data_IF_101404804435
#
_entry.id   IF_101404804435
#
_cell.length_a   1.000
_cell.length_b   1.000
_cell.length_c   1.000
_cell.angle_alpha   90.00
_cell.angle_beta   90.00
_cell.angle_gamma   90.00
#
_symmetry.space_group_name_H-M   'P 1'
#
loop_
_entity.id
_entity.type
_entity.pdbx_description
1 polymer ?
#
# COMPACT_ATOMS: atom_id res chain seq x y z
N UNK A 1 26.32 -14.55 -15.85
CA UNK A 1 25.18 -14.30 -15.95
C UNK A 1 24.90 -12.95 -15.07
N UNK A 2 25.11 -11.36 -16.12
CA UNK A 2 25.71 -10.32 -14.95
C UNK A 2 24.67 -9.42 -15.41
N UNK A 3 24.33 -8.46 -14.66
CA UNK A 3 23.08 -7.27 -14.38
C UNK A 3 21.52 -8.20 -14.79
N UNK A 4 20.92 -7.79 -14.04
CA UNK A 4 20.39 -6.02 -14.11
C UNK A 4 19.21 -6.05 -12.80
N UNK A 5 20.01 -5.94 -11.48
CA UNK A 5 18.91 -5.40 -10.30
C UNK A 5 19.40 -4.45 -9.56
N UNK A 6 18.39 -3.55 -10.01
CA UNK A 6 18.30 -1.94 -9.50
C UNK A 6 18.46 -2.52 -8.20
N UNK A 7 19.54 -1.93 -7.41
CA UNK A 7 19.84 -1.66 -6.00
C UNK A 7 19.04 -0.64 -5.45
N UNK A 8 18.40 -0.68 -4.59
CA UNK A 8 17.81 0.44 -4.09
C UNK A 8 16.47 1.17 -4.10
N UNK A 9 16.09 0.24 -5.11
CA UNK A 9 14.27 0.21 -5.27
C UNK A 9 13.62 0.21 -4.27
N UNK A 10 12.27 0.90 -4.50
CA UNK A 10 11.17 1.12 -3.21
C UNK A 10 10.24 0.07 -4.05
N UNK A 11 9.77 -1.23 -3.25
CA UNK A 11 8.93 -1.87 -3.85
C UNK A 11 7.60 -1.46 -3.40
N UNK A 12 6.36 -1.17 -3.78
CA UNK A 12 5.01 -0.69 -3.56
C UNK A 12 4.32 -2.14 -3.93
N UNK A 13 3.27 -2.27 -3.05
CA UNK A 13 2.70 -3.10 -2.47
C UNK A 13 1.22 -2.84 -1.96
N UNK A 14 -0.04 -3.84 -2.52
CA UNK A 14 -0.89 -3.09 -1.62
C UNK A 14 -1.28 -3.44 0.13
N UNK A 15 -2.06 -3.16 0.71
CA UNK A 15 -1.97 -3.68 1.87
C UNK A 15 -2.72 -5.10 2.24
N UNK A 16 -2.77 -5.77 1.24
CA UNK A 16 -2.98 -7.74 1.33
C UNK A 16 -2.69 -8.42 2.00
N UNK A 17 -3.37 -9.17 3.12
CA UNK A 17 -2.86 -9.68 3.86
C UNK A 17 -1.71 -10.70 3.60
N UNK A 18 -1.59 -11.54 2.76
CA UNK A 18 -0.45 -12.28 2.13
C UNK A 18 0.77 -11.59 1.44
N UNK A 19 0.85 -10.55 1.37
CA UNK A 19 1.86 -9.18 1.04
C UNK A 19 2.58 -9.05 2.66
N UNK A 20 1.82 -9.49 3.90
CA UNK A 20 1.95 -9.05 5.50
C UNK A 20 2.37 -10.81 5.82
N UNK A 21 2.62 -11.64 5.60
CA UNK A 21 3.16 -13.23 5.95
C UNK A 21 4.10 -12.86 6.76
N UNK A 22 4.05 -13.14 8.05
CA UNK A 22 5.08 -13.72 8.98
C UNK A 22 6.10 -14.65 8.89
N UNK A 23 7.10 -14.74 8.90
CA UNK A 23 8.03 -16.35 8.98
C UNK A 23 7.26 -17.27 10.20
N UNK A 24 7.67 -18.42 9.50
CA UNK A 24 6.84 -19.65 10.26
C UNK A 24 6.93 -19.70 11.62
N UNK A 25 8.55 -19.54 12.17
CA UNK A 25 8.73 -19.42 13.88
C UNK A 25 8.15 -18.48 14.46
N UNK A 26 7.26 -17.32 13.52
CA UNK A 26 6.44 -16.69 14.52
C UNK A 26 4.77 -17.10 14.82
N UNK A 27 5.00 -17.23 16.37
CA UNK A 27 4.07 -18.14 16.77
C UNK A 27 2.75 -17.16 16.62
N UNK A 28 1.56 -17.97 16.41
CA UNK A 28 0.37 -17.76 15.54
C UNK A 28 -0.28 -18.28 16.73
N UNK A 29 -1.11 -18.00 17.90
CA UNK A 29 -2.12 -18.31 18.54
C UNK A 29 -3.01 -17.62 18.58
N UNK A 30 -4.32 -18.06 19.04
CA UNK A 30 -5.32 -17.28 18.57
C UNK A 30 -6.04 -16.93 19.77
N UNK A 31 -6.60 -15.70 19.42
CA UNK A 31 -7.48 -14.61 20.50
C UNK A 31 -8.17 -15.75 21.66
N UNK A 32 -8.72 -16.64 21.60
CA UNK A 32 -9.43 -17.67 22.15
C UNK A 32 -8.35 -18.31 23.04
N UNK A 33 -6.56 -18.63 22.87
CA UNK A 33 -6.24 -19.23 23.66
C UNK A 33 -5.25 -18.36 24.66
N UNK A 34 -5.41 -16.94 24.36
CA UNK A 34 -5.05 -16.15 25.33
C UNK A 34 -6.04 -14.81 25.92
N UNK A 35 -5.19 -14.57 27.22
CA UNK A 35 -5.95 -13.54 28.25
C UNK A 35 -5.86 -12.13 26.56
N UNK A 36 -7.08 -11.45 26.55
CA UNK A 36 -7.45 -10.44 25.67
C UNK A 36 -5.90 -9.33 25.74
N UNK A 37 -5.34 -9.75 26.78
CA UNK A 37 -4.27 -8.00 27.37
C UNK A 37 -3.21 -8.79 26.81
N UNK A 38 -3.01 -9.90 26.78
CA UNK A 38 -1.11 -10.21 26.64
C UNK A 38 -1.38 -10.53 25.37
N UNK A 39 -2.92 -10.81 24.26
CA UNK A 39 -3.17 -10.87 23.42
C UNK A 39 -2.78 -9.59 22.43
N UNK A 40 -2.74 -8.54 22.93
CA UNK A 40 -3.00 -7.00 22.83
C UNK A 40 -1.11 -7.09 22.33
N UNK A 41 -0.54 -6.97 23.61
CA UNK A 41 0.84 -6.98 24.09
C UNK A 41 1.72 -7.93 22.88
N UNK A 42 1.05 -9.18 22.83
CA UNK A 42 1.88 -9.97 21.65
C UNK A 42 1.59 -9.43 19.96
N UNK A 43 0.50 -9.11 20.10
CA UNK A 43 0.28 -8.32 18.73
C UNK A 43 0.56 -6.82 18.49
N UNK A 44 0.87 -6.04 19.49
CA UNK A 44 1.83 -5.12 19.41
C UNK A 44 3.17 -5.37 19.48
N UNK A 45 3.66 -6.08 19.70
CA UNK A 45 5.30 -7.08 19.67
C UNK A 45 5.37 -7.28 18.37
N UNK A 46 4.51 -8.10 18.08
CA UNK A 46 4.65 -8.69 16.94
C UNK A 46 4.82 -7.90 15.58
N UNK A 47 3.99 -6.22 15.79
CA UNK A 47 3.66 -5.69 14.84
C UNK A 47 5.28 -4.76 14.14
N UNK A 48 5.87 -4.89 15.53
CA UNK A 48 7.04 -3.65 15.68
C UNK A 48 8.15 -4.19 15.67
N UNK A 49 8.03 -5.50 16.20
CA UNK A 49 9.49 -6.67 16.00
C UNK A 49 9.43 -7.25 14.91
N UNK A 50 8.54 -7.92 14.41
CA UNK A 50 8.58 -9.23 13.11
C UNK A 50 8.55 -7.94 11.89
N UNK A 51 9.37 -7.99 11.02
CA UNK A 51 9.37 -7.75 9.48
C UNK A 51 8.46 -9.20 8.58
N UNK A 52 8.04 -8.73 7.60
CA UNK A 52 7.12 -9.61 7.01
C UNK A 52 8.24 -10.43 6.47
N UNK A 53 7.54 -11.77 5.30
CA UNK A 53 9.19 -12.47 4.82
C UNK A 53 9.26 -11.74 3.56
N UNK A 54 8.42 -11.10 2.86
CA UNK A 54 8.64 -10.06 1.82
C UNK A 54 9.45 -8.65 2.33
N UNK A 55 9.13 -7.82 2.97
CA UNK A 55 10.24 -7.16 3.59
C UNK A 55 11.73 -7.05 3.74
N UNK A 56 11.79 -8.76 4.64
CA UNK A 56 12.84 -9.36 4.60
C UNK A 56 13.60 -9.36 3.42
N UNK A 57 13.21 -10.63 2.93
CA UNK A 57 13.41 -10.70 1.25
C UNK A 57 14.03 -9.81 0.57
N UNK A 58 13.06 -7.98 0.19
CA UNK A 58 13.21 -7.10 0.02
C UNK A 58 14.77 -6.32 0.22
N UNK A 59 14.80 -6.37 1.98
CA UNK A 59 15.97 -5.73 2.38
C UNK A 59 17.17 -6.17 2.29
N UNK A 60 17.00 -8.02 2.92
CA UNK A 60 18.69 -8.90 2.10
C UNK A 60 19.21 -8.33 0.68
N UNK A 61 18.22 -8.26 -0.12
CA UNK A 61 18.49 -7.48 -1.09
C UNK A 61 18.97 -6.06 -1.86
N UNK A 62 18.75 -5.16 -0.71
CA UNK A 62 19.12 -3.77 -0.70
C UNK A 62 17.43 -2.90 -1.69
N UNK A 63 16.56 -3.56 -1.22
CA UNK A 63 15.47 -3.09 -1.78
C UNK A 63 14.50 -1.94 -0.52
N UNK A 64 13.79 -1.26 -0.37
CA UNK A 64 12.87 -1.45 0.42
C UNK A 64 11.11 -1.57 0.33
N UNK A 65 10.26 -1.89 1.40
CA UNK A 65 9.22 -1.98 0.79
C UNK A 65 8.00 -1.18 1.56
N UNK A 66 7.10 -0.35 0.56
CA UNK A 66 6.30 0.38 0.70
C UNK A 66 4.67 -0.70 0.89
N UNK A 67 4.04 -0.14 1.90
CA UNK A 67 2.58 -0.16 1.76
C UNK A 67 1.40 0.94 1.20
N UNK A 68 1.02 0.81 -0.07
CA UNK A 68 -0.24 1.44 0.22
C UNK A 68 -1.58 1.82 0.98
N UNK A 69 -2.22 2.41 1.42
CA UNK A 69 -3.30 2.53 2.45
C UNK A 69 -3.98 1.78 2.14
N UNK A 70 -4.86 0.94 3.02
CA UNK A 70 -5.94 0.29 2.70
C UNK A 70 -6.64 0.70 1.99
N UNK A 71 -7.85 -0.18 1.25
CA UNK A 71 -8.69 -0.20 0.68
C UNK A 71 -8.42 1.26 -0.43
N UNK A 72 -7.45 1.65 -0.83
CA UNK A 72 -6.94 2.48 -1.97
C UNK A 72 -6.53 1.87 -3.28
N UNK A 73 -6.88 1.36 -3.82
CA UNK A 73 -7.05 0.54 -5.30
C UNK A 73 -6.18 1.65 -5.86
N UNK A 74 -7.00 3.06 -6.27
CA UNK A 74 -6.96 3.74 -6.85
C UNK A 74 -5.45 4.65 -7.01
N UNK A 75 -4.26 4.53 -5.54
CA UNK A 75 -3.02 4.52 -5.56
C UNK A 75 -1.86 3.54 -5.77
N UNK A 76 -2.13 2.52 -6.59
CA UNK A 76 -1.74 2.07 -7.35
C UNK A 76 -1.29 1.54 -9.05
N UNK A 77 -0.30 1.92 -9.35
CA UNK A 77 -0.18 2.37 -10.98
C UNK A 77 -0.47 0.54 -11.38
N UNK A 78 0.01 -0.16 -11.12
CA UNK A 78 -0.28 -1.41 -11.54
C UNK A 78 -1.94 -2.27 -11.79
N UNK A 79 -2.91 -1.02 -11.45
CA UNK A 79 -4.38 -0.96 -11.37
C UNK A 79 -4.16 -0.10 -13.08
N UNK A 80 -3.58 0.88 -13.59
CA UNK A 80 -3.88 0.93 -14.53
C UNK A 80 -3.19 0.31 -15.78
N UNK A 81 -1.99 0.14 -15.45
CA UNK A 81 -1.44 -1.36 -16.47
C UNK A 81 -1.82 -2.26 -16.90
N UNK A 82 -2.79 -3.07 -15.66
CA UNK A 82 -3.48 -4.16 -15.82
C UNK A 82 -4.99 -3.79 -16.31
N UNK A 83 -5.21 -2.53 -16.53
CA UNK A 83 -6.52 -2.22 -17.32
C UNK A 83 -6.24 -1.71 -18.30
N UNK A 84 -4.83 -1.44 -18.63
CA UNK A 84 -4.86 -1.40 -20.38
C UNK A 84 -4.43 -2.80 -20.77
N UNK A 85 -3.75 -3.69 -20.22
CA UNK A 85 -3.28 -5.29 -20.90
C UNK A 85 -4.96 -5.85 -21.02
N UNK A 86 -5.75 -6.10 -19.50
CA UNK A 86 -6.81 -6.81 -19.90
C UNK A 86 -7.33 -6.30 -20.77
N UNK A 87 -8.16 -4.80 -21.28
CA UNK A 87 -8.56 -4.57 -22.36
C UNK A 87 -7.94 -4.65 -23.64
N UNK A 88 -6.53 -4.86 -24.39
CA UNK A 88 -5.60 -5.84 -24.76
C UNK A 88 -6.66 -6.85 -25.54
N UNK A 89 -6.34 -7.70 -24.16
CA UNK A 89 -6.62 -9.52 -24.19
C UNK A 89 -8.40 -9.50 -24.66
N UNK A 90 -8.84 -8.76 -24.02
CA UNK A 90 -10.01 -8.79 -24.18
C UNK A 90 -11.05 -8.38 -25.09
N UNK A 91 -9.86 -7.58 -26.20
CA UNK A 91 -10.82 -6.94 -27.02
C UNK A 91 -10.47 -7.94 -28.01
N UNK A 92 -9.51 -9.34 -28.34
CA UNK A 92 -9.63 -10.08 -28.96
C UNK A 92 -10.22 -11.44 -28.70
N UNK A 93 -11.51 -11.16 -27.59
CA UNK A 93 -12.20 -12.61 -27.22
C UNK A 93 -12.73 -13.29 -28.46
N UNK A 94 -12.64 -14.47 -27.94
CA UNK A 94 -13.45 -15.59 -29.21
C UNK A 94 -14.24 -16.36 -28.47
N UNK A 95 -15.30 -16.83 -28.55
CA UNK A 95 -15.65 -18.05 -27.71
C UNK A 95 -15.02 -19.43 -27.05
N UNK A 96 -14.15 -19.63 -28.85
CA UNK A 96 -13.56 -20.98 -28.10
C UNK A 96 -12.38 -20.83 -27.96
N UNK A 97 -11.95 -19.62 -27.10
CA UNK A 97 -10.81 -19.05 -26.61
C UNK A 97 -9.68 -19.76 -25.39
N UNK A 98 -9.10 -20.38 -25.24
CA UNK A 98 -8.36 -21.51 -24.11
C UNK A 98 -7.13 -20.69 -23.36
N UNK A 99 -7.05 -20.87 -22.23
CA UNK A 99 -6.10 -20.65 -21.21
C UNK A 99 -4.68 -20.08 -21.96
N UNK A 100 -4.31 -21.54 -22.79
CA UNK A 100 -3.31 -21.34 -23.58
C UNK A 100 -3.22 -19.92 -24.80
N UNK A 101 -4.50 -19.62 -25.19
CA UNK A 101 -4.85 -18.83 -26.17
C UNK A 101 -4.50 -16.96 -25.10
N UNK A 102 -4.92 -17.12 -23.81
CA UNK A 102 -4.74 -16.13 -22.99
C UNK A 102 -3.58 -15.54 -22.35
N UNK A 103 -2.92 -16.76 -22.01
CA UNK A 103 -1.31 -16.54 -21.56
C UNK A 103 -0.93 -16.27 -23.06
N UNK A 104 -0.48 -16.61 -24.32
CA UNK A 104 0.17 -15.88 -25.77
C UNK A 104 -0.21 -14.32 -25.65
N UNK A 105 -1.72 -13.89 -25.24
CA UNK A 105 -2.19 -12.73 -25.54
C UNK A 105 -1.60 -11.51 -24.76
N UNK A 106 -1.52 -12.41 -23.25
CA UNK A 106 -0.83 -11.65 -22.18
C UNK A 106 0.37 -11.43 -22.50
N UNK A 107 0.89 -12.33 -22.82
CA UNK A 107 2.71 -12.51 -22.83
C UNK A 107 2.87 -11.00 -24.03
N UNK A 108 2.29 -10.98 -25.46
CA UNK A 108 1.74 -9.99 -26.66
C UNK A 108 1.63 -9.22 -26.07
N UNK A 109 0.77 -8.71 -24.99
CA UNK A 109 0.25 -7.19 -24.27
C UNK A 109 1.15 -6.38 -23.74
N UNK A 110 1.92 -7.65 -23.14
CA UNK A 110 2.93 -6.79 -22.02
C UNK A 110 4.32 -6.56 -23.30
N UNK A 111 4.63 -7.16 -23.65
CA UNK A 111 5.66 -7.01 -24.60
C UNK A 111 5.07 -5.77 -25.47
N UNK A 112 4.45 -5.69 -26.41
CA UNK A 112 3.49 -4.08 -26.92
C UNK A 112 3.03 -3.50 -25.63
N UNK A 113 3.23 -3.34 -24.51
CA UNK A 113 3.11 -2.31 -23.69
C UNK A 113 4.03 -1.23 -23.33
N UNK A 114 3.62 0.26 -24.49
CA UNK A 114 5.15 0.94 -24.33
C UNK A 114 5.37 1.72 -23.14
N UNK A 115 6.38 2.19 -22.90
CA UNK A 115 6.62 2.60 -21.77
C UNK A 115 6.31 4.04 -21.17
N UNK A 116 6.16 4.83 -22.01
CA UNK A 116 5.01 6.07 -22.20
C UNK A 116 3.31 5.89 -21.52
N UNK A 117 2.99 4.39 -21.74
CA UNK A 117 1.78 4.06 -20.52
C UNK A 117 2.05 3.93 -19.57
N UNK A 118 3.65 3.62 -19.18
CA UNK A 118 3.60 2.73 -17.88
C UNK A 118 4.14 4.16 -17.39
N UNK A 119 4.67 4.84 -17.24
CA UNK A 119 5.11 6.50 -17.31
C UNK A 119 3.91 7.04 -16.87
N UNK A 120 2.76 7.59 -17.80
CA UNK A 120 1.75 8.00 -17.35
C UNK A 120 0.87 7.39 -16.17
N UNK A 121 1.08 5.87 -16.18
CA UNK A 121 0.30 5.42 -15.16
C UNK A 121 0.73 5.45 -13.90
N UNK A 122 2.09 6.29 -13.82
CA UNK A 122 2.87 6.19 -12.48
C UNK A 122 2.71 7.95 -11.89
N UNK A 123 2.36 8.82 -13.20
CA UNK A 123 2.78 9.83 -12.96
C UNK A 123 1.25 10.72 -12.46
N UNK A 124 0.33 9.63 -12.55
CA UNK A 124 -1.17 9.52 -12.49
C UNK A 124 -1.76 9.25 -11.10
N UNK A 125 -0.63 8.42 -10.86
CA UNK A 125 -1.27 8.22 -9.34
C UNK A 125 0.04 9.08 -8.24
N UNK A 126 1.18 9.62 -8.92
CA UNK A 126 1.85 10.61 -8.10
C UNK A 126 0.60 11.78 -7.71
N UNK A 127 -0.05 12.23 -9.15
CA UNK A 127 -0.50 13.29 -8.93
C UNK A 127 -1.70 13.11 -7.96
N UNK A 128 -2.45 12.11 -7.65
CA UNK A 128 -3.50 11.55 -6.78
C UNK A 128 -2.87 11.52 -5.34
N UNK A 129 -1.74 10.80 -5.20
CA UNK A 129 -0.91 10.95 -4.01
C UNK A 129 -0.47 12.50 -3.25
N UNK A 130 -0.28 13.11 -4.35
CA UNK A 130 0.09 14.45 -4.28
C UNK A 130 -0.83 15.73 -3.59
N UNK A 131 -2.25 15.34 -4.32
CA UNK A 131 -3.74 15.64 -4.24
C UNK A 131 -4.23 15.48 -2.78
N UNK A 132 -4.46 14.23 -2.43
CA UNK A 132 -4.56 13.37 -1.00
C UNK A 132 -3.52 14.54 0.39
N UNK A 133 -2.17 14.36 0.42
CA UNK A 133 -1.53 15.50 0.91
C UNK A 133 -2.09 16.26 1.10
N UNK A 134 -1.86 17.15 0.17
CA UNK A 134 -2.68 18.49 0.21
C UNK A 134 -3.72 18.47 1.09
N UNK A 135 -4.74 17.67 0.89
CA UNK A 135 -6.05 17.94 1.53
C UNK A 135 -6.05 17.41 2.93
N UNK A 136 -5.00 16.45 3.77
CA UNK A 136 -5.16 16.15 4.82
C UNK A 136 -3.97 17.44 5.78
N UNK A 137 -3.28 18.00 4.96
CA UNK A 137 -2.85 19.02 5.40
C UNK A 137 -3.58 20.10 6.03
N UNK A 138 -4.56 20.34 4.57
CA UNK A 138 -5.77 21.31 5.13
C UNK A 138 -6.50 21.06 6.32
N UNK A 139 -7.09 19.61 6.16
CA UNK A 139 -7.47 19.49 7.50
C UNK A 139 -7.16 19.08 8.60
N UNK A 140 -5.71 18.93 8.50
CA UNK A 140 -4.68 19.35 10.12
C UNK A 140 -4.76 20.30 10.36
N UNK A 141 -4.69 21.73 9.71
CA UNK A 141 -4.48 22.59 9.71
C UNK A 141 -5.84 23.74 10.49
N UNK A 142 -6.96 22.78 9.94
CA UNK A 142 -8.34 23.74 10.70
C UNK A 142 -8.55 22.67 11.79
N UNK A 143 -7.94 21.63 12.36
CA UNK A 143 -7.92 21.27 13.55
C UNK A 143 -7.35 21.54 14.52
N UNK A 144 -6.17 22.27 14.17
CA UNK A 144 -5.63 22.82 15.29
C UNK A 144 -6.37 23.70 16.45
N UNK A 145 -6.80 23.46 17.61
CA UNK A 145 -7.12 24.42 18.33
C UNK A 145 -6.90 25.76 18.73
N UNK A 146 -7.18 26.72 17.92
CA UNK A 146 -7.53 28.53 18.82
C UNK A 146 -7.50 28.50 20.29
N UNK A 147 -6.94 28.45 20.97
CA UNK A 147 -6.69 28.25 22.51
C UNK A 147 -7.39 29.57 22.85
N UNK A 148 -8.74 29.80 22.64
CA UNK A 148 -9.86 30.64 23.73
C UNK A 148 -10.91 30.57 23.26
N UNK A 149 -11.82 29.85 23.50
CA UNK A 149 -13.06 30.09 24.41
C UNK A 149 -13.49 29.05 25.39
N UNK A 150 -13.64 29.37 26.46
CA UNK A 150 -14.46 28.40 27.51
C UNK A 150 -15.87 27.89 27.02
N UNK A 151 -15.76 26.64 26.96
CA UNK A 151 -17.49 26.54 26.99
C UNK A 151 -17.67 25.18 27.98
N UNK A 152 -18.53 25.55 28.56
CA UNK A 152 -18.89 24.83 29.83
C UNK A 152 -19.52 23.59 29.89
N UNK A 153 -18.90 22.32 30.49
CA UNK A 153 -19.32 21.10 31.02
C UNK A 153 -21.04 20.69 31.52
N UNK A 154 -21.39 20.42 30.34
CA UNK A 154 -22.64 19.36 30.10
C UNK A 154 -23.10 18.47 28.95
N UNK A 155 -23.51 17.58 28.81
CA UNK A 155 -23.98 16.59 27.96
C UNK A 155 -23.15 16.55 26.72
N UNK A 156 -22.44 15.63 26.29
CA UNK A 156 -22.43 14.68 25.21
C UNK A 156 -22.04 13.39 25.36
N UNK A 157 -23.25 12.56 25.95
CA UNK A 157 -23.33 11.22 25.45
C UNK A 157 -22.77 10.37 24.22
N UNK A 158 -22.30 9.54 23.96
CA UNK A 158 -22.03 8.67 22.81
C UNK A 158 -21.75 9.24 21.40
N UNK A 159 -20.69 8.62 20.99
CA UNK A 159 -19.83 7.94 19.76
C UNK A 159 -18.96 9.52 19.39
N UNK A 160 -17.70 8.94 19.88
CA UNK A 160 -16.50 9.09 19.01
C UNK A 160 -15.19 8.62 19.88
N UNK A 161 -15.07 6.95 19.35
CA UNK A 161 -13.95 6.25 19.30
C UNK A 161 -13.92 5.76 17.84
N UNK A 162 -13.52 6.31 16.96
CA UNK A 162 -12.26 6.04 15.96
C UNK A 162 -11.90 7.33 15.14
N UNK A 163 -11.38 8.41 16.15
CA UNK A 163 -10.63 9.27 15.37
C UNK A 163 -8.95 9.66 15.99
N UNK A 164 -8.17 8.29 16.57
CA UNK A 164 -7.20 8.98 17.44
C UNK A 164 -5.92 7.61 16.65
N UNK A 165 -6.53 7.00 15.93
CA UNK A 165 -5.32 5.98 15.61
C UNK A 165 -4.61 6.22 13.43
N UNK A 166 -5.33 7.42 12.61
CA UNK A 166 -4.60 7.38 11.92
C UNK A 166 -3.55 8.22 12.06
N UNK A 167 -2.35 8.03 13.23
CA UNK A 167 -0.70 8.32 12.75
C UNK A 167 -0.52 7.62 11.49
N UNK A 168 -0.32 8.43 10.35
CA UNK A 168 0.59 8.23 9.48
C UNK A 168 1.85 9.38 9.37
N UNK A 169 2.60 9.19 10.35
CA UNK A 169 3.99 9.70 10.50
C UNK A 169 4.72 9.12 9.39
N UNK A 170 5.21 10.03 8.68
CA UNK A 170 6.98 10.02 7.68
C UNK A 170 6.42 9.07 6.40
N UNK A 171 5.63 10.01 5.60
CA UNK A 171 6.18 10.16 4.18
C UNK A 171 6.24 11.28 3.59
N UNK A 172 6.92 12.42 3.92
CA UNK A 172 7.92 13.66 3.99
C UNK A 172 9.36 13.42 3.46
N UNK A 173 10.02 12.35 3.45
CA UNK A 173 11.53 12.29 3.06
C UNK A 173 11.99 10.98 2.29
N UNK A 174 11.53 11.37 0.75
CA UNK A 174 12.64 10.28 0.03
C UNK A 174 12.29 10.62 -1.39
N UNK A 175 12.41 12.02 -1.70
CA UNK A 175 12.01 12.68 -3.13
C UNK A 175 12.88 13.30 -4.00
N UNK A 176 13.49 13.60 -3.01
CA UNK A 176 14.52 14.80 -2.70
C UNK A 176 16.55 14.42 -2.57
N UNK A 177 17.00 13.47 -2.93
CA UNK A 177 18.62 13.44 -3.62
C UNK A 177 18.62 11.84 -4.75
N UNK A 178 19.64 12.69 -5.66
CA UNK A 178 19.97 11.61 -6.60
C UNK A 178 18.78 12.31 -8.34
N UNK A 179 19.15 13.12 -8.50
CA UNK A 179 19.76 13.42 -9.93
C UNK A 179 21.15 13.11 -10.04
#
# INVERSE_FOLDING_TARGET
MEALWKANAVIVLNNASYHKGLPLETHKGTESEYKTEIWQKLKSYIKSNVMSVVVTMAAKRGHTVKYTPPYHLRLQPIELVWACVKGRVGRQYSVNMTLKDVRRRLDEAFDSLPADIIYKCIENRKSEVMRLDKYNREIDARTTPTRSTKFNRTMLTKTRATSRACRITMWTSMITTKL
#
